data_IF_270840903239
#
_entry.id   IF_270840903239
#
_cell.length_a   1.000
_cell.length_b   1.000
_cell.length_c   1.000
_cell.angle_alpha   90.00
_cell.angle_beta   90.00
_cell.angle_gamma   90.00
#
_symmetry.space_group_name_H-M   'P 1'
#
loop_
_entity.id
_entity.type
_entity.pdbx_description
1 polymer ?
#
# COMPACT_ATOMS: atom_id res chain seq x y z
N UNK A 1 11.48 22.75 15.40
CA UNK A 1 11.38 21.23 15.55
C UNK A 1 10.28 20.23 16.20
N UNK A 2 9.62 19.36 15.66
CA UNK A 2 9.20 18.79 13.82
C UNK A 2 8.28 18.04 13.96
N UNK A 3 7.27 17.72 13.28
CA UNK A 3 6.59 16.60 12.58
C UNK A 3 5.67 16.59 11.55
N UNK A 4 6.25 16.36 10.39
CA UNK A 4 5.29 15.89 9.15
C UNK A 4 6.16 15.29 7.68
N UNK A 5 7.55 15.65 7.58
CA UNK A 5 8.56 15.10 7.00
C UNK A 5 8.60 13.55 6.39
N UNK A 6 8.63 13.03 7.68
CA UNK A 6 8.77 11.15 8.14
C UNK A 6 7.28 10.73 7.49
N UNK A 7 6.31 10.69 8.15
CA UNK A 7 4.72 10.38 8.09
C UNK A 7 4.47 10.59 6.39
N UNK A 8 4.70 11.17 5.81
CA UNK A 8 4.29 11.08 4.11
C UNK A 8 5.36 10.43 3.24
N UNK A 9 6.40 10.57 3.75
CA UNK A 9 7.23 9.66 2.88
C UNK A 9 7.21 8.48 3.25
N UNK A 10 6.69 7.63 4.33
CA UNK A 10 6.77 6.51 4.52
C UNK A 10 5.21 5.77 3.58
N UNK A 11 4.03 6.56 3.98
CA UNK A 11 2.94 6.46 3.19
C UNK A 11 2.55 6.26 1.67
N UNK A 12 3.63 7.01 1.39
CA UNK A 12 3.63 7.02 -0.16
C UNK A 12 4.89 5.88 -0.73
N UNK A 13 6.06 5.27 0.01
CA UNK A 13 6.58 4.08 -0.23
C UNK A 13 5.84 2.89 0.14
N UNK A 14 4.60 3.13 1.00
CA UNK A 14 4.08 1.75 0.77
C UNK A 14 3.27 1.57 -0.31
N UNK A 15 2.86 2.66 -0.64
CA UNK A 15 1.73 2.32 -2.11
C UNK A 15 2.64 1.83 -3.29
N UNK A 16 3.80 2.64 -3.20
CA UNK A 16 4.54 2.05 -4.53
C UNK A 16 5.47 0.61 -3.96
N UNK A 17 5.14 0.08 -2.82
CA UNK A 17 5.41 -1.35 -2.69
C UNK A 17 4.15 -2.36 -1.88
N UNK A 18 2.78 -2.09 -2.27
CA UNK A 18 1.81 -2.42 -2.01
C UNK A 18 1.52 -3.21 -3.73
N UNK A 19 0.56 -4.78 -3.47
CA UNK A 19 0.31 -5.43 -4.73
C UNK A 19 -1.15 -4.43 -5.20
N UNK A 20 -1.69 -4.56 -5.91
CA UNK A 20 -2.84 -3.44 -6.53
C UNK A 20 -4.35 -4.85 -6.25
N UNK A 21 -3.59 -5.78 -6.25
CA UNK A 21 -4.55 -7.03 -6.00
C UNK A 21 -5.16 -7.44 -4.80
N UNK A 22 -4.10 -7.63 -3.84
CA UNK A 22 -4.40 -7.89 -2.54
C UNK A 22 -4.31 -6.47 -1.05
N UNK A 23 -3.66 -5.03 -2.20
CA UNK A 23 -4.14 -4.35 -1.20
C UNK A 23 -2.70 -4.20 -0.06
N UNK A 24 -1.55 -5.58 0.16
CA UNK A 24 -0.64 -5.58 0.76
C UNK A 24 0.60 -5.83 0.01
N UNK A 25 1.73 -5.38 0.50
CA UNK A 25 3.04 -5.40 0.79
C UNK A 25 3.27 -6.47 -0.15
N UNK A 26 3.97 -6.78 -1.06
CA UNK A 26 4.60 -7.40 -2.29
C UNK A 26 4.66 -8.80 -1.46
N UNK A 27 4.81 -10.25 -2.30
CA UNK A 27 5.25 -11.23 -2.01
C UNK A 27 5.71 -11.50 -3.33
N UNK A 28 6.62 -12.05 -2.84
CA UNK A 28 7.58 -12.73 -4.67
C UNK A 28 6.99 -11.85 -5.93
N UNK A 29 7.22 -10.32 -5.63
CA UNK A 29 6.10 -9.50 -6.98
C UNK A 29 7.41 -9.92 -8.03
N UNK A 30 6.15 -10.11 -9.29
CA UNK A 30 6.71 -10.08 -10.58
C UNK A 30 5.87 -9.31 -10.99
N UNK A 31 6.69 -8.67 -12.49
CA UNK A 31 6.13 -7.42 -13.11
C UNK A 31 6.08 -8.06 -15.03
N UNK A 32 4.78 -7.54 -15.24
CA UNK A 32 4.08 -7.48 -16.49
C UNK A 32 5.19 -6.69 -17.66
N UNK A 33 5.66 -6.76 -18.83
CA UNK A 33 5.97 -5.88 -20.14
C UNK A 33 5.38 -4.74 -20.24
N UNK A 34 4.02 -4.32 -19.45
CA UNK A 34 3.31 -3.02 -18.79
C UNK A 34 3.70 -2.38 -17.75
N UNK A 35 5.20 -2.96 -17.22
CA UNK A 35 5.51 -2.33 -15.85
C UNK A 35 4.75 -2.66 -14.96
N UNK A 36 3.42 -2.80 -15.11
CA UNK A 36 3.12 -3.31 -13.44
C UNK A 36 3.01 -4.34 -12.82
N UNK A 37 3.44 -3.93 -11.56
CA UNK A 37 4.03 -5.47 -10.75
C UNK A 37 2.98 -5.91 -9.41
N UNK A 38 2.80 -7.71 -9.47
CA UNK A 38 1.77 -7.73 -8.79
C UNK A 38 2.18 -8.46 -8.03
N UNK A 39 1.93 -9.71 -6.51
CA UNK A 39 2.29 -10.51 -6.02
C UNK A 39 2.33 -11.86 -7.10
N UNK A 40 2.98 -12.95 -6.97
CA UNK A 40 2.80 -13.66 -8.00
C UNK A 40 1.64 -14.75 -8.23
N UNK A 41 1.45 -14.82 -6.83
CA UNK A 41 0.07 -15.43 -6.29
C UNK A 41 -1.30 -14.89 -6.79
N UNK A 42 -1.13 -13.76 -6.66
CA UNK A 42 -2.29 -12.25 -7.21
C UNK A 42 -2.48 -12.43 -8.62
N UNK A 43 -1.38 -12.65 -9.00
CA UNK A 43 -1.13 -12.57 -10.41
C UNK A 43 -1.91 -13.37 -11.33
N UNK A 44 -1.58 -14.89 -10.83
CA UNK A 44 -1.95 -16.34 -11.24
C UNK A 44 -3.52 -16.13 -10.86
N UNK A 45 -3.83 -16.09 -10.01
CA UNK A 45 -5.61 -16.21 -9.44
C UNK A 45 -5.83 -15.35 -10.18
N UNK A 46 -5.80 -14.13 -10.82
CA UNK A 46 -6.37 -13.38 -11.52
C UNK A 46 -6.74 -14.02 -13.01
N UNK A 47 -5.49 -14.33 -13.38
CA UNK A 47 -5.04 -15.06 -15.06
C UNK A 47 -6.64 -16.39 -14.70
N UNK A 48 -6.12 -17.44 -13.88
CA UNK A 48 -7.37 -18.27 -13.91
C UNK A 48 -8.97 -17.73 -13.84
N UNK A 49 -8.91 -16.80 -13.04
CA UNK A 49 -10.17 -16.47 -12.95
C UNK A 49 -10.81 -15.77 -14.24
N UNK A 50 -10.41 -15.05 -14.83
CA UNK A 50 -10.78 -14.81 -16.27
C UNK A 50 -10.28 -15.14 -17.41
N UNK A 51 -9.39 -16.40 -17.20
CA UNK A 51 -9.15 -17.08 -18.37
C UNK A 51 -8.29 -16.68 -19.86
N UNK A 52 -7.84 -15.65 -19.34
CA UNK A 52 -6.97 -14.63 -19.92
C UNK A 52 -5.33 -13.79 -19.35
N UNK A 53 -4.55 -13.41 -19.97
CA UNK A 53 -2.77 -12.96 -19.62
C UNK A 53 -2.95 -12.01 -19.69
N UNK A 54 -4.24 -11.19 -19.27
CA UNK A 54 -4.41 -9.46 -19.25
C UNK A 54 -3.52 -8.63 -17.85
N UNK A 55 -2.82 -7.59 -17.83
CA UNK A 55 -2.77 -6.91 -16.82
C UNK A 55 -4.43 -6.73 -15.72
N UNK A 56 -4.17 -6.91 -14.64
CA UNK A 56 -5.11 -6.52 -13.79
C UNK A 56 -5.63 -4.69 -13.86
N UNK A 57 -4.39 -3.74 -14.39
CA UNK A 57 -4.65 -2.45 -14.32
C UNK A 57 -4.96 -1.93 -15.54
N UNK A 58 -4.06 -2.26 -16.19
CA UNK A 58 -4.06 -1.32 -17.59
C UNK A 58 -5.04 -2.37 -18.80
N UNK A 59 -5.03 -3.61 -18.62
CA UNK A 59 -5.68 -4.43 -19.79
C UNK A 59 -4.81 -5.17 -20.99
N UNK A 60 -3.60 -4.90 -20.90
CA UNK A 60 -2.98 -5.28 -21.59
C UNK A 60 -2.08 -6.52 -21.41
N UNK A 61 -2.52 -7.38 -22.78
CA UNK A 61 -1.98 -8.42 -22.82
C UNK A 61 -0.22 -8.47 -22.17
N UNK A 62 0.16 -10.20 -21.15
CA UNK A 62 1.46 -10.02 -20.92
C UNK A 62 2.00 -11.05 -22.27
N UNK A 63 2.52 -11.00 -22.29
CA UNK A 63 3.91 -11.27 -23.42
C UNK A 63 4.48 -12.63 -23.17
N UNK A 64 5.04 -12.86 -21.95
CA UNK A 64 5.55 -13.75 -21.07
C UNK A 64 4.70 -14.45 -20.47
N UNK A 65 4.62 -16.48 -20.58
CA UNK A 65 4.33 -17.19 -19.92
C UNK A 65 4.77 -17.31 -18.51
N UNK A 66 6.28 -17.49 -18.45
CA UNK A 66 7.01 -17.73 -17.22
C UNK A 66 7.43 -16.29 -16.81
N UNK A 67 6.70 -15.37 -15.77
CA UNK A 67 7.49 -14.19 -15.02
C UNK A 67 8.27 -14.28 -13.99
N UNK A 68 9.61 -14.12 -14.18
CA UNK A 68 10.32 -14.35 -13.08
C UNK A 68 10.22 -12.94 -12.03
N UNK A 69 10.58 -13.34 -10.69
CA UNK A 69 9.90 -12.89 -9.40
C UNK A 69 11.01 -11.74 -9.43
N UNK A 70 10.97 -10.74 -9.55
CA UNK A 70 11.40 -9.31 -9.20
C UNK A 70 12.56 -9.24 -7.77
N UNK A 71 13.84 -9.57 -7.49
CA UNK A 71 14.43 -9.90 -6.47
C UNK A 71 14.12 -8.46 -5.89
N UNK A 72 14.63 -7.63 -6.79
CA UNK A 72 14.87 -5.98 -6.26
C UNK A 72 13.66 -5.50 -5.46
N UNK A 73 12.51 -5.24 -6.18
CA UNK A 73 11.15 -5.25 -5.95
C UNK A 73 10.76 -5.97 -4.65
N UNK A 74 11.50 -6.90 -4.17
CA UNK A 74 11.07 -8.44 -2.95
C UNK A 74 11.97 -7.76 -2.29
N UNK A 75 13.03 -7.63 -2.33
CA UNK A 75 14.27 -7.17 -1.19
C UNK A 75 13.88 -5.66 -0.72
N UNK A 76 12.83 -4.57 -1.47
CA UNK A 76 12.81 -3.45 -0.76
C UNK A 76 11.84 -3.69 -0.21
N UNK A 77 10.48 -4.45 -0.54
CA UNK A 77 9.30 -4.79 -0.04
C UNK A 77 9.71 -5.30 1.47
N UNK A 78 10.62 -6.29 1.74
CA UNK A 78 11.19 -7.03 3.11
C UNK A 78 12.08 -6.23 3.77
N UNK A 79 12.46 -5.43 3.50
CA UNK A 79 13.21 -4.21 4.17
C UNK A 79 11.97 -3.62 4.53
N UNK A 80 10.89 -3.29 4.24
CA UNK A 80 10.18 -2.10 4.05
C UNK A 80 9.24 -2.75 5.47
N UNK A 81 8.91 -4.00 5.61
CA UNK A 81 8.06 -4.85 6.30
C UNK A 81 9.18 -4.83 7.74
N UNK A 82 10.25 -5.56 7.51
CA UNK A 82 11.43 -5.51 8.64
C UNK A 82 11.41 -4.35 9.60
N UNK A 83 11.60 -3.45 9.21
CA UNK A 83 11.08 -1.88 9.86
C UNK A 83 10.03 -1.51 10.64
N UNK A 84 8.56 -2.12 10.53
CA UNK A 84 7.54 -2.66 11.38
C UNK A 84 7.84 -3.19 12.05
N UNK A 85 8.73 -4.67 12.51
CA UNK A 85 8.64 -4.89 13.13
C UNK A 85 9.34 -4.94 14.59
N UNK A 86 10.52 -4.24 14.32
CA UNK A 86 11.59 -3.61 14.88
C UNK A 86 11.14 -2.47 15.97
N UNK A 87 10.01 -1.77 14.88
CA UNK A 87 9.32 -0.98 16.18
C UNK A 87 7.96 -0.61 17.04
N UNK A 88 7.47 -2.50 17.19
CA UNK A 88 6.27 -2.67 17.47
C UNK A 88 6.60 -3.67 18.26
N UNK A 89 6.94 -2.67 20.48
CA UNK A 89 6.50 -3.49 21.22
C UNK A 89 5.62 -2.87 21.77
N UNK A 90 4.24 -2.75 21.16
CA UNK A 90 2.86 -2.44 21.73
C UNK A 90 1.91 -3.03 20.62
N UNK A 91 0.88 -4.39 20.86
CA UNK A 91 -0.16 -4.64 20.38
C UNK A 91 -0.66 -3.44 19.87
N UNK A 92 -1.47 -3.58 19.01
CA UNK A 92 -3.18 -3.42 18.91
C UNK A 92 -3.78 -4.19 17.17
N UNK A 93 -4.21 -4.99 17.05
CA UNK A 93 -5.16 -5.40 15.75
C UNK A 93 -5.92 -4.08 15.05
N UNK A 94 -5.73 -4.53 14.46
CA UNK A 94 -6.74 -3.05 13.13
C UNK A 94 -6.32 -2.39 11.93
N UNK A 95 -6.84 -2.99 10.69
CA UNK A 95 -6.91 -2.64 9.49
C UNK A 95 -7.12 -0.47 9.29
N UNK A 96 -6.03 0.27 8.68
CA UNK A 96 -6.56 1.61 8.97
C UNK A 96 -5.44 2.22 7.89
N UNK A 97 -6.02 2.48 6.62
CA UNK A 97 -6.58 3.81 6.35
C UNK A 97 -4.81 4.75 5.85
N UNK A 98 -5.13 4.90 4.61
CA UNK A 98 -4.72 6.34 3.78
C UNK A 98 -4.99 7.70 4.40
N UNK A 99 -4.20 8.37 4.95
CA UNK A 99 -4.53 9.33 5.45
C UNK A 99 -3.65 10.69 4.42
N UNK A 100 -4.40 11.32 3.60
CA UNK A 100 -3.62 12.56 2.88
C UNK A 100 -4.09 13.65 3.63
N UNK A 101 -3.10 15.03 4.16
CA UNK A 101 -4.33 15.97 4.86
C UNK A 101 -3.49 17.66 3.93
N UNK A 102 -4.31 18.02 3.72
CA UNK A 102 -4.84 19.44 2.93
C UNK A 102 -3.90 20.27 3.14
N UNK A 103 -3.46 21.08 1.83
CA UNK A 103 -2.97 22.00 1.60
C UNK A 103 -2.90 23.45 1.82
N UNK A 104 -4.07 23.40 2.36
CA UNK A 104 -4.38 24.94 3.03
C UNK A 104 -4.65 25.38 4.35
N UNK A 105 -6.11 24.27 4.85
CA UNK A 105 -6.29 24.45 6.09
C UNK A 105 -7.06 22.59 6.55
N UNK A 106 -6.86 22.73 7.71
CA UNK A 106 -7.58 22.08 8.84
C UNK A 106 -9.56 22.28 8.58
N UNK A 107 -10.44 21.22 8.77
CA UNK A 107 -10.34 19.86 9.62
C UNK A 107 -11.17 19.12 9.25
N UNK A 108 -10.97 17.46 9.09
CA UNK A 108 -10.26 16.85 10.56
C UNK A 108 -9.93 15.58 9.97
N UNK A 109 -8.99 14.61 9.46
CA UNK A 109 -8.76 13.75 10.85
C UNK A 109 -7.32 13.86 11.54
N UNK A 110 -7.34 14.01 12.61
CA UNK A 110 -6.65 14.45 13.52
C UNK A 110 -4.96 14.05 13.23
N UNK A 111 -4.02 15.19 12.82
CA UNK A 111 -2.82 15.56 13.01
C UNK A 111 -2.81 16.61 13.55
N UNK A 112 -2.09 17.20 14.64
CA UNK A 112 -2.14 18.02 15.53
C UNK A 112 -2.27 19.90 15.19
N UNK A 113 -2.40 21.20 15.52
CA UNK A 113 -2.26 22.47 15.12
C UNK A 113 -3.15 23.29 16.45
N UNK A 114 -1.88 23.79 16.85
CA UNK A 114 -1.67 24.82 18.40
C UNK A 114 -3.01 25.46 17.66
N UNK A 115 -3.72 25.74 17.10
CA UNK A 115 -4.44 27.47 17.22
C UNK A 115 -5.43 26.99 17.35
N UNK A 116 -6.78 26.25 18.07
CA UNK A 116 -7.91 25.67 18.46
C UNK A 116 -8.28 24.32 19.18
N UNK A 117 -8.74 24.41 20.40
CA UNK A 117 -8.58 22.84 21.06
C UNK A 117 -10.26 22.48 21.21
N UNK A 118 -11.21 21.66 19.79
CA UNK A 118 -11.77 20.63 19.80
C UNK A 118 -11.44 19.72 18.96
N UNK A 119 -11.92 18.23 19.46
CA UNK A 119 -12.22 17.12 18.30
C UNK A 119 -13.45 16.94 18.15
N UNK A 120 -13.78 16.35 17.18
CA UNK A 120 -14.76 15.74 16.45
C UNK A 120 -14.32 14.04 15.85
N UNK A 121 -14.93 13.20 15.98
CA UNK A 121 -15.07 11.80 15.25
C UNK A 121 -16.54 11.48 15.09
N UNK A 122 -17.07 11.63 13.58
CA UNK A 122 -18.38 10.38 13.16
C UNK A 122 -18.26 8.81 13.14
N UNK A 123 -18.23 8.09 14.26
CA UNK A 123 -18.71 6.69 13.69
C UNK A 123 -19.53 6.33 13.06
N UNK A 124 -19.75 6.28 11.67
CA UNK A 124 -21.16 5.25 11.18
C UNK A 124 -20.58 3.48 11.47
N UNK A 125 -21.97 3.23 12.22
CA UNK A 125 -21.69 1.82 12.88
C UNK A 125 -22.65 1.41 11.71
N UNK A 126 -22.50 -0.29 11.62
CA UNK A 126 -22.75 -1.38 10.26
C UNK A 126 -24.33 -1.30 11.02
N UNK A 127 -25.31 -1.58 10.03
CA UNK A 127 -26.41 -2.53 9.82
C UNK A 127 -26.31 -3.52 9.83
#
# INVERSE_FOLDING_TARGET
MPCTKKVLERALIERYLSCHVCSETFRDPVSLSCNHSFCSSCLEKFWEQTGNKNCPICKRRSSKDDLPINFSLKELAESFTERQKSGSSETETGEKQLMVVCSKHQEDPKLFCEDEQRMKIRKFTTI
#
